data_IF_980177306271
#
_entry.id   IF_980177306271
#
_cell.length_a   1.000
_cell.length_b   1.000
_cell.length_c   1.000
_cell.angle_alpha   90.00
_cell.angle_beta   90.00
_cell.angle_gamma   90.00
#
_symmetry.space_group_name_H-M   'P 1'
#
loop_
_entity.id
_entity.type
_entity.pdbx_description
1 polymer ?
#
# COMPACT_ATOMS: atom_id res chain seq x y z
N UNK A 1 12.99 -15.19 59.73
CA UNK A 1 13.96 -15.31 61.12
C UNK A 1 15.62 -15.34 60.13
N UNK A 2 16.22 -14.77 60.54
CA UNK A 2 17.47 -14.65 60.21
C UNK A 2 18.63 -15.82 60.92
N UNK A 3 19.72 -15.87 60.08
CA UNK A 3 20.97 -16.81 59.96
C UNK A 3 21.81 -16.04 59.40
N UNK A 4 22.61 -14.87 58.93
CA UNK A 4 23.56 -14.75 60.35
C UNK A 4 24.81 -16.05 59.93
N UNK A 5 26.14 -15.38 59.99
CA UNK A 5 27.25 -14.66 59.73
C UNK A 5 28.39 -16.87 59.64
N UNK A 6 29.68 -17.30 59.58
CA UNK A 6 30.60 -16.64 59.60
C UNK A 6 31.86 -16.97 58.47
N UNK A 7 32.81 -15.84 58.49
CA UNK A 7 34.14 -15.73 58.67
C UNK A 7 35.02 -17.10 58.83
N UNK A 8 36.00 -17.18 58.30
CA UNK A 8 37.36 -16.17 58.12
C UNK A 8 38.26 -16.83 57.56
N UNK A 9 39.16 -15.79 56.66
CA UNK A 9 40.38 -16.44 57.15
C UNK A 9 41.58 -17.37 56.88
N UNK A 10 43.13 -17.20 56.32
CA UNK A 10 43.89 -16.27 56.21
C UNK A 10 45.20 -17.15 55.64
N UNK A 11 45.91 -16.89 54.64
CA UNK A 11 47.47 -16.64 54.38
C UNK A 11 48.22 -18.34 54.79
N UNK A 12 49.23 -18.15 53.92
CA UNK A 12 50.48 -17.79 53.13
C UNK A 12 50.92 -18.99 52.66
N UNK A 13 51.82 -18.93 51.49
CA UNK A 13 52.77 -17.69 50.81
C UNK A 13 53.72 -18.34 50.15
N UNK A 14 54.11 -17.14 49.24
CA UNK A 14 55.40 -17.20 48.75
C UNK A 14 55.95 -18.54 47.79
N UNK A 15 56.86 -18.40 46.47
CA UNK A 15 56.85 -17.58 45.15
C UNK A 15 57.57 -18.26 44.46
N UNK A 16 57.90 -18.21 43.09
CA UNK A 16 58.85 -18.67 41.91
C UNK A 16 58.34 -18.12 41.03
N UNK A 17 60.14 -17.11 40.26
CA UNK A 17 60.29 -16.11 39.56
C UNK A 17 59.89 -17.14 38.14
N UNK A 18 58.88 -16.27 37.05
CA UNK A 18 59.54 -15.39 35.97
C UNK A 18 59.75 -16.39 34.96
N UNK A 19 58.90 -16.77 34.52
CA UNK A 19 59.00 -17.03 32.62
C UNK A 19 58.00 -16.30 31.74
N UNK A 20 58.96 -15.34 31.09
CA UNK A 20 58.13 -14.43 30.24
C UNK A 20 57.45 -14.40 29.42
N UNK A 21 56.32 -14.24 29.64
CA UNK A 21 55.03 -14.17 28.32
C UNK A 21 55.15 -12.66 28.42
N UNK A 22 55.31 -11.66 27.34
CA UNK A 22 55.06 -10.27 27.55
C UNK A 22 53.74 -10.18 28.23
N UNK A 23 53.68 -9.47 29.06
CA UNK A 23 52.22 -9.26 29.72
C UNK A 23 51.94 -8.01 28.87
N UNK A 24 51.03 -8.20 27.93
CA UNK A 24 50.08 -7.49 27.27
C UNK A 24 49.89 -6.71 28.25
N UNK A 25 50.66 -5.33 28.01
CA UNK A 25 50.52 -4.26 28.86
C UNK A 25 49.15 -3.86 28.08
N UNK A 26 48.00 -4.16 28.39
CA UNK A 26 46.60 -3.17 27.46
C UNK A 26 46.92 -1.99 28.10
N UNK A 27 46.77 -1.01 27.14
CA UNK A 27 46.47 0.81 27.82
C UNK A 27 45.15 0.73 28.77
N UNK A 28 45.96 1.39 29.99
CA UNK A 28 45.55 1.52 31.23
C UNK A 28 44.77 2.87 30.49
N UNK A 29 43.21 2.67 30.45
CA UNK A 29 42.38 4.29 31.09
C UNK A 29 42.84 5.00 32.02
N UNK A 30 42.30 6.36 31.67
CA UNK A 30 42.68 7.34 32.74
C UNK A 30 42.18 6.63 34.22
N UNK A 31 42.93 7.12 35.18
CA UNK A 31 42.18 7.08 36.26
C UNK A 31 41.00 7.30 37.36
N UNK A 32 40.19 7.81 36.57
CA UNK A 32 38.62 8.09 36.83
C UNK A 32 37.78 7.61 35.52
N UNK A 33 38.24 6.51 34.87
CA UNK A 33 37.69 5.78 33.78
C UNK A 33 37.41 6.71 32.78
N UNK A 34 37.17 6.14 31.48
CA UNK A 34 36.82 6.83 30.69
C UNK A 34 35.30 7.56 30.36
N UNK A 35 34.21 7.38 31.58
CA UNK A 35 33.10 7.68 31.51
C UNK A 35 33.43 9.36 31.60
N UNK A 36 32.53 10.32 30.34
CA UNK A 36 32.83 11.58 30.57
C UNK A 36 34.01 12.46 29.95
N UNK A 37 34.62 11.28 29.75
CA UNK A 37 36.30 11.89 29.30
C UNK A 37 36.37 11.76 27.84
N UNK A 38 36.92 12.94 27.22
CA UNK A 38 37.50 13.39 25.79
C UNK A 38 38.75 12.75 25.91
N UNK A 39 39.73 12.54 26.48
CA UNK A 39 41.50 12.53 26.17
C UNK A 39 41.44 10.96 26.08
N UNK A 40 40.86 10.29 26.73
CA UNK A 40 40.98 8.56 26.93
C UNK A 40 41.00 7.76 25.21
N UNK A 41 39.78 8.77 24.30
CA UNK A 41 39.37 8.31 23.57
C UNK A 41 39.68 8.61 21.75
N UNK A 42 40.14 10.18 22.22
CA UNK A 42 40.92 11.12 21.42
C UNK A 42 39.70 12.03 20.73
N UNK A 43 38.29 11.90 21.58
CA UNK A 43 36.64 11.97 20.44
C UNK A 43 35.54 12.39 21.70
N UNK A 44 34.36 11.65 20.73
CA UNK A 44 33.69 11.51 21.86
C UNK A 44 33.58 11.09 23.15
N UNK A 45 32.98 10.82 24.07
CA UNK A 45 33.01 10.83 25.16
C UNK A 45 32.62 9.36 25.32
N UNK A 46 33.19 8.68 26.45
CA UNK A 46 32.60 7.14 26.08
C UNK A 46 31.34 7.00 27.38
N UNK A 47 30.25 6.09 27.66
CA UNK A 47 30.25 5.07 26.54
C UNK A 47 29.35 6.07 25.48
N UNK A 48 29.90 5.84 24.07
CA UNK A 48 29.35 6.04 22.79
C UNK A 48 28.39 5.30 22.35
N UNK A 49 27.11 6.04 22.30
CA UNK A 49 25.62 5.30 21.92
C UNK A 49 25.36 5.18 20.41
N UNK A 50 25.12 4.65 19.60
CA UNK A 50 24.77 4.45 18.37
C UNK A 50 23.30 3.75 18.44
N UNK A 51 22.54 3.88 16.98
CA UNK A 51 20.94 3.35 16.58
C UNK A 51 21.18 2.39 15.55
N UNK A 52 20.72 1.27 15.40
CA UNK A 52 20.42 0.51 14.68
C UNK A 52 18.67 0.72 14.63
N UNK A 53 18.33 0.56 13.02
CA UNK A 53 16.95 0.63 12.99
C UNK A 53 16.52 -1.17 11.98
N UNK A 54 15.86 -1.60 12.94
CA UNK A 54 15.49 -2.94 12.38
C UNK A 54 13.81 -2.84 11.99
N UNK A 55 13.38 -3.19 10.17
CA UNK A 55 12.46 -2.40 10.28
C UNK A 55 11.36 -3.57 9.14
N UNK A 56 10.56 -4.08 8.88
CA UNK A 56 9.48 -4.91 8.63
C UNK A 56 8.38 -4.11 7.94
N UNK A 57 8.06 -4.55 6.68
CA UNK A 57 6.54 -3.98 6.31
C UNK A 57 5.62 -5.02 5.67
N UNK A 58 4.14 -4.97 5.57
CA UNK A 58 3.20 -5.67 5.68
C UNK A 58 1.98 -5.17 4.75
N UNK A 59 1.78 -5.46 3.76
CA UNK A 59 1.06 -5.15 2.87
C UNK A 59 1.36 -3.74 1.61
N UNK A 60 0.53 -3.31 1.34
CA UNK A 60 0.81 -2.11 0.57
C UNK A 60 0.54 -1.20 1.37
N UNK A 61 1.49 0.45 1.83
CA UNK A 61 1.50 1.61 2.23
C UNK A 61 1.84 2.53 1.67
N UNK A 62 2.18 2.54 0.39
CA UNK A 62 2.48 3.64 -0.26
C UNK A 62 1.32 4.76 -0.58
N UNK A 63 1.75 5.60 -0.67
CA UNK A 63 0.49 6.58 -0.69
C UNK A 63 1.09 7.20 -2.34
N UNK A 64 0.35 8.02 -3.02
CA UNK A 64 0.15 8.27 -4.13
C UNK A 64 0.12 9.64 -4.14
N UNK A 65 0.77 10.64 -2.93
CA UNK A 65 1.02 12.04 -3.28
C UNK A 65 -0.10 12.61 -2.81
N UNK A 66 -0.99 12.39 -3.40
CA UNK A 66 -2.28 13.03 -3.52
C UNK A 66 -2.41 13.91 -1.87
N UNK A 67 -2.54 14.81 -1.72
CA UNK A 67 -3.38 15.93 -0.58
C UNK A 67 -4.50 16.32 -0.75
N UNK A 68 -5.11 17.04 0.09
CA UNK A 68 -6.43 17.73 0.15
C UNK A 68 -7.59 16.89 0.98
N UNK A 69 -8.73 17.97 1.49
CA UNK A 69 -9.94 17.46 1.83
C UNK A 69 -10.56 16.26 0.58
N UNK A 70 -10.72 16.16 -0.29
CA UNK A 70 -11.52 15.37 -1.54
C UNK A 70 -9.91 14.67 -2.22
N UNK A 71 -9.22 13.47 -1.95
CA UNK A 71 -8.46 13.33 -2.77
C UNK A 71 -8.76 11.51 -3.19
N UNK A 72 -8.04 11.25 -3.96
CA UNK A 72 -7.78 10.03 -4.15
C UNK A 72 -6.68 9.71 -4.09
N UNK A 73 -6.48 8.58 -2.66
CA UNK A 73 -5.74 7.72 -1.93
C UNK A 73 -4.93 6.51 -1.86
N UNK A 74 -5.82 6.15 -2.73
CA UNK A 74 -5.10 4.50 -2.94
C UNK A 74 -5.75 3.86 -4.58
N UNK A 75 -5.29 3.65 -5.34
CA UNK A 75 -5.44 2.73 -6.22
C UNK A 75 -4.84 1.06 -6.56
N UNK A 76 -5.18 -0.03 -7.03
CA UNK A 76 -4.53 -0.87 -7.18
C UNK A 76 -3.49 -0.62 -8.04
N UNK A 77 -2.41 -0.69 -7.82
CA UNK A 77 -0.83 -0.54 -8.04
C UNK A 77 0.19 -1.39 -8.82
N UNK A 78 -0.76 -2.80 -8.80
CA UNK A 78 -0.79 -3.79 -9.87
C UNK A 78 -1.53 -4.86 -9.48
N UNK A 79 -2.02 -5.65 -10.78
CA UNK A 79 -2.63 -6.61 -11.27
C UNK A 79 -2.23 -7.30 -11.95
N UNK A 80 -2.21 -8.80 -11.35
CA UNK A 80 -0.76 -9.81 -11.68
C UNK A 80 -2.02 -10.71 -11.85
N UNK A 81 -1.69 -11.21 -13.22
CA UNK A 81 -2.46 -12.54 -14.23
C UNK A 81 -1.73 -13.59 -14.08
N UNK A 82 -0.60 -13.47 -13.70
CA UNK A 82 -0.05 -14.81 -13.27
C UNK A 82 1.06 -15.19 -14.83
N UNK A 83 1.78 -16.08 -14.47
CA UNK A 83 2.50 -16.70 -15.72
C UNK A 83 2.23 -18.18 -16.22
N UNK A 84 2.16 -18.00 -17.59
CA UNK A 84 0.84 -19.11 -17.94
C UNK A 84 1.97 -19.62 -19.75
N UNK A 85 1.27 -21.18 -19.76
CA UNK A 85 2.18 -21.83 -20.63
C UNK A 85 1.99 -21.15 -22.14
N UNK A 86 0.77 -21.21 -22.42
CA UNK A 86 0.23 -20.66 -23.79
C UNK A 86 -1.18 -20.27 -23.64
N UNK A 87 -1.46 -19.34 -25.09
CA UNK A 87 -2.62 -18.47 -25.16
C UNK A 87 -3.99 -19.92 -25.63
N UNK A 88 -4.38 -20.28 -25.19
CA UNK A 88 -5.76 -21.25 -25.26
C UNK A 88 -6.84 -20.27 -26.50
N UNK A 89 -7.27 -20.24 -27.42
CA UNK A 89 -8.26 -19.74 -27.68
C UNK A 89 -9.24 -20.01 -27.62
N UNK A 90 -9.82 -20.92 -26.61
CA UNK A 90 -10.86 -21.30 -26.59
C UNK A 90 -11.25 -21.06 -24.59
N UNK A 91 -9.68 -20.82 -24.21
CA UNK A 91 -9.45 -20.20 -22.82
C UNK A 91 -8.88 -19.57 -21.89
N UNK A 92 -9.45 -17.94 -22.40
CA UNK A 92 -8.52 -16.64 -22.73
C UNK A 92 -9.40 -15.83 -21.68
N UNK A 93 -9.22 -16.16 -20.41
CA UNK A 93 -9.81 -15.54 -19.37
C UNK A 93 -8.63 -15.74 -18.18
N UNK A 94 -8.04 -14.64 -17.50
CA UNK A 94 -7.09 -15.10 -16.59
C UNK A 94 -7.50 -13.87 -15.57
N UNK A 95 -7.16 -14.78 -13.96
CA UNK A 95 -7.93 -13.71 -13.17
C UNK A 95 -6.36 -13.09 -11.97
N UNK A 96 -6.72 -11.85 -11.54
CA UNK A 96 -5.97 -11.24 -10.90
C UNK A 96 -5.19 -11.91 -9.37
N UNK A 97 -5.55 -13.28 -9.57
CA UNK A 97 -4.84 -14.40 -8.58
C UNK A 97 -3.94 -15.04 -9.26
N UNK A 98 -4.01 -14.64 -10.74
CA UNK A 98 -2.70 -15.65 -11.20
C UNK A 98 -3.24 -17.15 -11.90
N UNK A 99 -4.01 -16.84 -11.97
CA UNK A 99 -4.83 -18.32 -12.67
C UNK A 99 -5.82 -18.05 -14.46
N UNK A 100 -5.41 -19.43 -14.99
CA UNK A 100 -6.43 -19.30 -16.13
C UNK A 100 -7.69 -19.93 -15.37
N UNK A 101 -8.97 -19.55 -15.64
CA UNK A 101 -9.82 -18.90 -15.18
C UNK A 101 -10.19 -21.03 -15.11
N UNK A 102 -9.87 -21.67 -16.64
CA UNK A 102 -10.87 -23.02 -16.94
C UNK A 102 -9.36 -23.96 -17.84
N UNK A 103 -8.27 -23.33 -17.55
CA UNK A 103 -7.08 -24.39 -17.60
C UNK A 103 -5.89 -24.39 -16.64
N UNK A 104 -6.07 -24.64 -15.41
CA UNK A 104 -5.42 -25.05 -14.39
C UNK A 104 -4.01 -25.79 -14.57
N UNK A 105 -3.91 -26.31 -15.64
CA UNK A 105 -2.39 -26.63 -16.45
C UNK A 105 -1.67 -25.60 -17.45
N UNK A 106 -2.03 -24.76 -17.22
CA UNK A 106 -1.92 -23.66 -17.99
C UNK A 106 -0.94 -22.73 -17.09
N UNK A 107 -1.20 -22.54 -15.76
CA UNK A 107 -0.44 -21.95 -14.70
C UNK A 107 1.10 -22.24 -14.61
N UNK A 108 1.98 -21.27 -14.83
CA UNK A 108 3.24 -21.84 -14.69
C UNK A 108 3.58 -21.31 -13.11
N UNK A 109 3.54 -19.97 -12.93
CA UNK A 109 3.67 -19.17 -11.70
C UNK A 109 2.57 -18.55 -11.63
N UNK A 110 2.54 -18.29 -10.20
CA UNK A 110 1.40 -17.14 -9.66
C UNK A 110 1.80 -15.52 -9.83
N UNK A 111 2.87 -15.03 -10.21
CA UNK A 111 3.20 -14.10 -11.11
C UNK A 111 3.42 -13.86 -12.62
N UNK A 112 3.45 -12.61 -13.08
CA UNK A 112 3.72 -12.52 -14.34
C UNK A 112 5.26 -12.46 -14.81
N UNK A 113 5.73 -12.27 -13.86
CA UNK A 113 7.60 -12.08 -14.14
C UNK A 113 8.25 -13.75 -13.40
N UNK A 114 7.72 -14.54 -12.98
CA UNK A 114 8.14 -16.00 -12.53
C UNK A 114 8.41 -16.17 -11.52
N UNK A 115 8.01 -15.49 -10.23
CA UNK A 115 8.03 -15.31 -8.88
C UNK A 115 7.03 -16.25 -8.58
N UNK A 116 6.62 -16.99 -7.19
CA UNK A 116 5.66 -18.25 -6.84
C UNK A 116 5.14 -17.11 -6.07
N UNK A 117 4.83 -16.02 -5.87
CA UNK A 117 3.61 -15.10 -4.90
C UNK A 117 3.19 -14.11 -5.96
N UNK A 118 1.69 -13.96 -6.18
CA UNK A 118 1.19 -13.39 -6.94
C UNK A 118 1.14 -11.60 -6.24
N UNK A 119 1.57 -10.85 -7.12
CA UNK A 119 1.85 -9.10 -7.08
C UNK A 119 0.37 -8.44 -6.80
N UNK A 120 -0.61 -9.29 -7.03
CA UNK A 120 -2.01 -8.08 -6.90
C UNK A 120 -2.21 -7.93 -5.69
N UNK A 121 -2.05 -6.52 -5.04
CA UNK A 121 -2.20 -6.22 -3.65
C UNK A 121 -3.58 -6.46 -3.04
N UNK A 122 -4.00 -6.61 -1.49
CA UNK A 122 -4.80 -6.76 -0.82
C UNK A 122 -5.19 -5.93 -0.04
N UNK A 123 -6.18 -5.24 0.39
CA UNK A 123 -6.44 -4.72 1.85
C UNK A 123 -6.36 -5.67 2.78
N UNK A 124 -5.46 -5.22 3.41
CA UNK A 124 -5.12 -5.95 4.79
C UNK A 124 -6.06 -4.84 5.83
N UNK A 125 -7.04 -5.16 6.52
CA UNK A 125 -7.44 -4.14 7.37
C UNK A 125 -8.17 -4.80 8.62
N UNK A 126 -8.43 -4.76 9.71
CA UNK A 126 -9.06 -5.44 11.32
C UNK A 126 -10.08 -4.27 11.32
N UNK A 127 -10.58 -3.25 10.48
CA UNK A 127 -11.91 -2.57 11.02
C UNK A 127 -13.04 -3.21 10.79
N UNK A 128 -13.75 -3.05 11.61
CA UNK A 128 -15.51 -3.47 10.99
C UNK A 128 -15.76 -3.08 9.89
N UNK A 129 -15.75 -1.32 10.02
CA UNK A 129 -16.92 -1.26 8.83
C UNK A 129 -15.92 -1.52 7.34
N UNK A 130 -14.68 -1.94 6.75
CA UNK A 130 -14.18 -2.65 5.99
C UNK A 130 -14.15 -3.86 5.69
N UNK A 131 -14.90 -4.51 6.50
CA UNK A 131 -15.23 -5.84 6.17
C UNK A 131 -15.40 -6.63 5.01
N UNK A 132 -16.09 -6.01 4.15
CA UNK A 132 -16.55 -5.91 2.92
C UNK A 132 -15.46 -5.81 1.79
N UNK A 133 -14.86 -4.95 2.56
CA UNK A 133 -13.30 -4.93 1.53
C UNK A 133 -11.97 -5.67 1.94
N UNK A 134 -11.85 -6.19 2.91
CA UNK A 134 -10.82 -7.22 3.47
C UNK A 134 -10.55 -7.61 2.33
N UNK A 135 -9.38 -8.30 2.23
CA UNK A 135 -8.83 -9.13 1.28
C UNK A 135 -9.07 -8.67 -0.10
N UNK A 136 -9.38 -7.67 -0.30
CA UNK A 136 -9.37 -7.40 -2.09
C UNK A 136 -8.47 -5.73 -2.92
N UNK A 137 -8.07 -6.58 -3.90
CA UNK A 137 -7.98 -5.17 -4.25
C UNK A 137 -8.99 -4.01 -4.43
N UNK A 138 -8.20 -2.54 -4.12
CA UNK A 138 -8.90 -1.65 -3.62
C UNK A 138 -8.57 -0.41 -4.47
N UNK A 139 -9.62 0.31 -4.13
CA UNK A 139 -9.38 1.93 -4.09
C UNK A 139 -10.14 2.47 -3.06
N UNK A 140 -9.18 3.71 -2.80
CA UNK A 140 -9.88 4.43 -1.73
C UNK A 140 -10.10 6.02 -2.09
N UNK A 141 -11.22 7.08 -1.64
CA UNK A 141 -11.28 7.89 -1.69
C UNK A 141 -11.69 8.32 -0.67
N UNK A 142 -10.73 10.04 0.04
CA UNK A 142 -11.10 10.39 0.81
C UNK A 142 -11.79 11.60 0.80
N UNK A 143 -12.93 11.75 1.30
CA UNK A 143 -13.72 12.79 1.55
C UNK A 143 -13.91 13.83 2.99
N UNK A 144 -12.93 14.47 2.86
CA UNK A 144 -13.16 15.63 4.57
C UNK A 144 -13.66 16.45 4.22
N UNK A 145 -14.60 17.02 3.13
CA UNK A 145 -14.98 18.56 2.49
C UNK A 145 -16.03 19.17 3.90
N UNK A 146 -16.36 18.52 4.67
CA UNK A 146 -17.21 19.07 5.74
C UNK A 146 -16.24 19.66 6.50
N UNK A 147 -14.48 19.24 6.77
CA UNK A 147 -13.68 19.71 7.80
C UNK A 147 -13.73 21.66 7.16
N UNK A 148 -13.77 21.66 6.07
CA UNK A 148 -13.50 23.03 5.12
C UNK A 148 -13.50 24.33 5.83
N UNK A 149 -12.61 24.62 6.56
CA UNK A 149 -12.57 26.26 6.94
C UNK A 149 -11.66 26.97 6.14
N UNK A 150 -12.17 28.12 6.20
CA UNK A 150 -11.23 29.67 5.77
C UNK A 150 -11.82 30.22 4.64
N UNK A 151 -11.43 31.29 4.06
CA UNK A 151 -12.24 32.13 3.17
C UNK A 151 -11.38 32.00 1.82
N UNK A 152 -12.16 32.53 0.71
CA UNK A 152 -11.34 32.35 -0.44
C UNK A 152 -11.95 30.90 -1.60
N UNK A 153 -12.91 30.33 -0.95
CA UNK A 153 -13.76 29.60 -1.46
C UNK A 153 -15.10 30.27 -2.17
N UNK A 154 -15.54 29.55 -3.23
CA UNK A 154 -16.71 29.87 -3.82
C UNK A 154 -17.62 30.33 -2.87
N UNK A 155 -18.71 31.11 -3.14
CA UNK A 155 -19.77 31.56 -2.34
C UNK A 155 -21.05 30.21 -2.41
N UNK A 156 -20.74 29.47 -3.22
CA UNK A 156 -21.65 28.03 -3.49
C UNK A 156 -20.96 27.37 -2.28
N UNK A 157 -19.81 27.42 -2.22
CA UNK A 157 -19.16 26.10 -1.45
C UNK A 157 -20.08 25.89 0.17
N UNK A 158 -20.25 24.53 0.22
CA UNK A 158 -21.35 24.04 1.17
C UNK A 158 -20.05 23.76 2.45
N UNK A 159 -20.06 23.40 3.52
CA UNK A 159 -18.97 22.71 4.38
C UNK A 159 -19.89 21.11 4.71
N UNK A 160 -20.22 20.80 3.10
CA UNK A 160 -20.76 19.19 2.80
C UNK A 160 -19.62 18.42 2.67
N UNK A 161 -19.85 17.13 2.50
CA UNK A 161 -18.90 16.33 1.38
C UNK A 161 -19.98 16.72 0.05
N UNK A 162 -18.60 16.52 -1.07
CA UNK A 162 -19.22 17.23 -2.16
C UNK A 162 -19.27 15.95 -3.13
N UNK A 163 -20.15 16.40 -4.72
CA UNK A 163 -20.54 15.32 -5.45
C UNK A 163 -18.64 15.07 -6.16
N UNK A 164 -18.75 13.93 -5.84
CA UNK A 164 -17.44 13.55 -7.09
C UNK A 164 -17.85 12.09 -7.99
N UNK A 165 -16.51 11.94 -8.57
CA UNK A 165 -16.85 10.65 -9.74
C UNK A 165 -15.35 10.18 -9.35
N UNK A 166 -15.10 8.68 -9.19
CA UNK A 166 -13.85 8.16 -9.92
C UNK A 166 -14.39 7.04 -11.27
N UNK A 167 -13.20 7.77 -12.06
CA UNK A 167 -13.21 6.97 -13.27
C UNK A 167 -11.74 5.94 -13.11
N UNK A 168 -11.66 5.08 -14.03
CA UNK A 168 -10.54 4.43 -14.55
C UNK A 168 -10.23 4.19 -16.20
N UNK A 169 -9.42 4.47 -16.86
CA UNK A 169 -9.12 4.03 -17.85
C UNK A 169 -8.06 3.31 -18.57
N UNK A 170 -7.87 2.88 -19.52
CA UNK A 170 -6.54 2.15 -20.53
C UNK A 170 -5.81 3.00 -20.87
N UNK A 171 -4.34 3.55 -20.48
CA UNK A 171 -3.41 4.48 -21.19
C UNK A 171 -2.83 3.84 -22.69
N UNK A 172 -2.81 2.56 -22.34
CA UNK A 172 -2.26 2.01 -23.47
C UNK A 172 -2.53 0.53 -23.54
N UNK A 173 -2.08 -0.22 -24.85
CA UNK A 173 -2.69 -1.08 -25.43
C UNK A 173 -1.95 -1.93 -24.52
N UNK A 174 -2.02 -3.54 -24.33
CA UNK A 174 -1.15 -4.34 -23.95
C UNK A 174 -0.26 -5.43 -24.35
N UNK A 175 0.93 -4.68 -23.97
CA UNK A 175 2.22 -4.32 -24.87
C UNK A 175 3.25 -5.46 -24.36
N UNK A 176 4.01 -5.86 -24.89
CA UNK A 176 5.36 -6.36 -24.48
C UNK A 176 6.24 -5.78 -23.79
N UNK A 177 7.08 -5.77 -23.02
CA UNK A 177 8.17 -4.91 -22.15
C UNK A 177 9.60 -6.12 -22.36
N UNK A 178 10.43 -5.28 -22.43
CA UNK A 178 12.02 -5.77 -22.84
C UNK A 178 12.29 -5.68 -20.93
N UNK A 179 13.70 -6.55 -20.83
CA UNK A 179 14.14 -6.35 -19.59
C UNK A 179 14.85 -5.24 -19.16
N UNK A 180 14.54 -4.17 -19.27
CA UNK A 180 14.61 -2.71 -18.50
C UNK A 180 13.38 -2.06 -18.57
N UNK A 181 11.97 -3.14 -18.79
CA UNK A 181 10.61 -2.62 -18.32
C UNK A 181 9.83 -1.69 -19.39
N UNK A 182 11.01 -1.36 -20.49
CA UNK A 182 10.58 -0.36 -21.82
C UNK A 182 9.11 -1.30 -22.75
N UNK A 183 8.44 -0.37 -22.98
CA UNK A 183 7.90 -1.28 -24.10
C UNK A 183 8.62 -1.62 -25.52
N UNK A 184 7.89 -2.40 -26.09
CA UNK A 184 8.08 -3.10 -27.39
C UNK A 184 7.60 -2.72 -28.57
N UNK A 185 7.71 -3.04 -29.68
CA UNK A 185 6.33 -3.20 -30.88
C UNK A 185 5.49 -4.21 -30.66
N UNK A 186 5.82 -4.88 -29.83
CA UNK A 186 4.21 -6.22 -29.95
C UNK A 186 3.52 -6.28 -29.04
N UNK A 187 1.96 -5.98 -29.08
CA UNK A 187 1.10 -5.48 -28.66
C UNK A 187 -0.38 -6.51 -29.13
N UNK A 188 -0.77 -6.59 -28.07
CA UNK A 188 -2.22 -7.63 -28.26
C UNK A 188 -3.58 -6.83 -27.85
N UNK A 189 -3.70 -6.23 -29.08
CA UNK A 189 -5.14 -5.22 -29.41
C UNK A 189 -6.19 -6.17 -29.17
N UNK A 190 -7.29 -5.39 -27.93
CA UNK A 190 -8.24 -5.72 -28.48
C UNK A 190 -8.93 -6.61 -26.96
N UNK A 191 -7.38 -6.88 -26.23
CA UNK A 191 -7.74 -7.39 -24.82
C UNK A 191 -8.37 -6.70 -23.83
N UNK A 192 -9.16 -7.26 -22.82
CA UNK A 192 -10.26 -6.63 -21.92
C UNK A 192 -9.99 -6.68 -20.47
N UNK A 193 -9.67 -5.34 -19.82
CA UNK A 193 -9.83 -5.67 -18.38
C UNK A 193 -11.30 -5.50 -18.13
N UNK A 194 -11.89 -6.15 -16.94
CA UNK A 194 -12.95 -6.07 -16.53
C UNK A 194 -12.76 -6.35 -14.78
N UNK A 195 -13.69 -5.72 -13.96
CA UNK A 195 -13.88 -5.70 -12.63
C UNK A 195 -15.49 -5.90 -12.29
N UNK A 196 -15.53 -7.21 -11.60
CA UNK A 196 -16.91 -7.45 -11.51
C UNK A 196 -16.74 -7.56 -9.92
N UNK A 197 -18.38 -7.70 -9.40
CA UNK A 197 -19.08 -7.79 -7.64
C UNK A 197 -18.18 -6.11 -6.99
N UNK A 198 -18.29 -5.09 -7.51
CA UNK A 198 -17.33 -4.09 -6.89
C UNK A 198 -18.05 -4.06 -5.60
N UNK A 199 -17.51 -4.43 -4.22
CA UNK A 199 -17.79 -4.29 -3.13
C UNK A 199 -17.48 -2.63 -2.24
N UNK A 200 -18.23 -2.24 -1.27
CA UNK A 200 -17.88 -1.18 -0.92
C UNK A 200 -17.91 -1.05 0.77
N UNK A 201 -17.12 -0.79 1.35
CA UNK A 201 -17.01 0.08 2.74
C UNK A 201 -16.25 1.39 3.21
N UNK A 202 -16.94 2.44 3.83
CA UNK A 202 -16.79 3.27 4.75
C UNK A 202 -15.81 3.64 6.03
N UNK A 203 -15.01 4.08 6.06
CA UNK A 203 -14.46 4.54 7.59
C UNK A 203 -14.50 5.59 8.17
N UNK A 204 -14.90 6.31 9.53
CA UNK A 204 -14.46 7.39 9.89
C UNK A 204 -13.04 7.23 10.49
N UNK A 205 -12.24 5.77 10.39
CA UNK A 205 -10.78 6.27 11.31
C UNK A 205 -10.04 6.33 9.69
N UNK A 206 -9.93 7.70 9.51
CA UNK A 206 -9.33 7.69 8.27
C UNK A 206 -7.73 7.61 8.55
N UNK A 207 -7.14 8.20 9.52
CA UNK A 207 -5.74 8.16 9.84
C UNK A 207 -5.70 6.58 9.95
N UNK A 208 -6.36 5.44 10.57
CA UNK A 208 -6.14 3.95 10.38
C UNK A 208 -5.89 3.53 9.87
N UNK A 209 -6.64 4.17 8.54
CA UNK A 209 -6.45 3.47 6.69
C UNK A 209 -5.27 3.69 6.12
N UNK A 210 -5.36 5.37 6.02
CA UNK A 210 -4.24 5.97 5.18
C UNK A 210 -2.89 5.94 5.69
N UNK A 211 -2.22 6.04 7.40
CA UNK A 211 -1.02 6.50 7.86
C UNK A 211 -1.11 7.67 7.44
N UNK A 212 -1.44 8.41 7.11
CA UNK A 212 -1.11 9.65 5.94
C UNK A 212 -1.42 10.83 7.28
N UNK A 213 -0.13 11.20 7.77
CA UNK A 213 -0.23 12.66 8.50
C UNK A 213 -1.42 13.80 8.26
N UNK A 214 -1.29 13.99 6.97
CA UNK A 214 -2.94 14.89 6.58
C UNK A 214 -3.68 14.56 7.37
N UNK A 215 -4.34 13.41 7.01
CA UNK A 215 -5.24 12.31 8.54
C UNK A 215 -5.39 12.34 9.72
N UNK A 216 -4.24 12.52 10.42
CA UNK A 216 -4.12 12.67 11.61
C UNK A 216 -5.07 13.16 12.49
N UNK A 217 -5.82 14.39 12.61
CA UNK A 217 -6.27 15.21 12.68
C UNK A 217 -8.28 15.02 12.47
N UNK A 218 -8.43 13.82 11.92
CA UNK A 218 -9.57 13.65 11.43
C UNK A 218 -10.54 13.73 12.54
N UNK A 219 -10.33 12.56 13.27
CA UNK A 219 -11.31 12.65 14.00
C UNK A 219 -11.56 13.34 15.18
N UNK A 220 -11.00 14.51 15.61
CA UNK A 220 -11.00 15.94 16.33
C UNK A 220 -11.76 16.73 14.81
N UNK A 221 -11.38 17.12 13.68
CA UNK A 221 -11.80 17.96 13.10
C UNK A 221 -13.09 17.43 12.66
N UNK A 222 -13.50 16.54 12.78
CA UNK A 222 -14.87 16.38 11.75
C UNK A 222 -15.98 16.48 13.30
N UNK A 223 -15.60 16.51 14.36
CA UNK A 223 -16.53 16.66 15.34
C UNK A 223 -16.49 18.05 15.77
N UNK A 224 -15.91 19.15 15.35
CA UNK A 224 -15.86 20.43 15.76
C UNK A 224 -16.45 21.41 15.89
N UNK A 225 -16.68 22.57 16.52
CA UNK A 225 -17.73 23.44 16.64
C UNK A 225 -18.00 23.84 15.24
N UNK A 226 -19.17 23.74 15.05
CA UNK A 226 -19.94 24.20 13.07
C UNK A 226 -19.92 23.20 12.26
N UNK A 227 -18.82 22.48 12.29
CA UNK A 227 -19.07 21.04 11.65
C UNK A 227 -19.89 20.06 11.63
N UNK A 228 -20.56 20.18 10.32
CA UNK A 228 -21.96 18.85 10.32
C UNK A 228 -21.71 17.82 9.83
N UNK A 229 -22.10 16.76 10.36
CA UNK A 229 -21.67 15.38 9.92
C UNK A 229 -22.56 15.20 8.55
N UNK A 230 -22.04 14.73 7.56
CA UNK A 230 -22.60 13.81 6.50
C UNK A 230 -22.56 12.43 6.33
N UNK A 231 -22.65 11.90 7.72
CA UNK A 231 -22.66 10.72 7.77
C UNK A 231 -23.55 9.32 6.67
N UNK A 232 -23.67 9.47 5.68
CA UNK A 232 -24.68 8.55 4.65
C UNK A 232 -23.59 8.39 3.94
N UNK A 233 -23.36 7.12 3.49
CA UNK A 233 -23.15 5.95 2.60
C UNK A 233 -23.24 7.00 0.77
N UNK A 234 -22.14 6.25 0.21
CA UNK A 234 -22.63 6.42 -0.93
C UNK A 234 -23.67 5.75 -1.29
N UNK A 235 -24.51 6.21 -2.20
CA UNK A 235 -25.49 5.46 -2.77
C UNK A 235 -25.38 3.79 -3.39
N UNK A 236 -25.88 2.71 -4.05
CA UNK A 236 -25.88 1.56 -4.12
C UNK A 236 -26.15 1.88 -5.54
N UNK A 237 -26.88 3.04 -6.20
CA UNK A 237 -26.87 2.91 -7.35
C UNK A 237 -25.40 3.68 -8.04
N UNK A 238 -25.07 5.13 -6.92
CA UNK A 238 -23.51 5.27 -7.32
C UNK A 238 -22.43 4.92 -7.20
N UNK A 239 -22.46 3.42 -6.96
CA UNK A 239 -21.63 2.55 -7.38
C UNK A 239 -22.08 1.05 -8.70
N UNK A 240 -20.62 1.29 -9.46
CA UNK A 240 -20.97 0.27 -10.50
C UNK A 240 -20.34 -0.75 -9.95
N UNK A 241 -21.30 -1.74 -10.22
CA UNK A 241 -21.28 -3.15 -9.89
C UNK A 241 -20.22 -4.18 -10.76
N UNK A 242 -20.43 -3.66 -11.76
CA UNK A 242 -19.40 -4.17 -12.77
C UNK A 242 -18.88 -3.31 -13.83
N UNK A 243 -17.60 -3.15 -14.09
CA UNK A 243 -17.18 -2.80 -15.38
C UNK A 243 -15.89 -2.84 -16.20
N UNK A 244 -15.74 -2.51 -17.34
CA UNK A 244 -14.67 -3.02 -17.94
C UNK A 244 -14.07 -2.42 -19.07
N UNK A 245 -12.69 -2.40 -19.40
CA UNK A 245 -12.56 -1.26 -20.72
C UNK A 245 -11.44 -1.62 -21.51
N UNK A 246 -11.22 -1.98 -22.78
CA UNK A 246 -10.21 -2.55 -24.05
C UNK A 246 -9.14 -1.41 -23.39
N UNK A 247 -8.15 -2.71 -23.46
CA UNK A 247 -6.78 -1.90 -23.13
C UNK A 247 -6.10 -1.42 -24.81
N UNK A 248 -6.23 -0.47 -24.58
CA UNK A 248 -5.73 0.19 -25.47
C UNK A 248 -5.29 1.91 -25.47
N UNK A 249 -4.60 2.61 -26.58
CA UNK A 249 -3.64 4.13 -26.52
C UNK A 249 -4.63 5.05 -26.23
N UNK A 250 -4.89 5.74 -25.14
CA UNK A 250 -5.82 6.68 -24.68
C UNK A 250 -7.34 5.99 -24.43
N UNK A 251 -7.16 5.08 -23.49
CA UNK A 251 -9.17 4.25 -23.37
C UNK A 251 -9.91 5.48 -22.61
N UNK A 252 -10.99 5.38 -23.20
CA UNK A 252 -12.04 6.26 -22.40
C UNK A 252 -12.52 5.88 -21.12
N UNK A 253 -13.14 6.42 -20.08
CA UNK A 253 -12.84 6.59 -18.65
C UNK A 253 -14.58 5.77 -18.71
N UNK A 254 -13.68 4.67 -17.91
CA UNK A 254 -15.08 4.31 -17.34
C UNK A 254 -15.34 4.35 -15.92
N UNK A 255 -16.88 5.13 -15.30
CA UNK A 255 -16.85 5.49 -14.22
C UNK A 255 -17.00 3.85 -13.24
N UNK A 256 -16.63 4.04 -12.51
CA UNK A 256 -16.67 2.96 -11.05
C UNK A 256 -17.09 3.51 -9.98
N UNK A 257 -17.39 4.90 -9.49
CA UNK A 257 -18.10 5.41 -8.29
C UNK A 257 -18.53 6.68 -8.56
N UNK A 258 -19.60 7.16 -8.30
CA UNK A 258 -20.37 8.93 -8.20
C UNK A 258 -20.73 9.06 -6.60
N UNK A 259 -20.50 10.05 -5.63
CA UNK A 259 -21.57 10.18 -4.67
C UNK A 259 -21.77 11.41 -5.09
N UNK A 260 -23.42 11.96 -3.90
CA UNK A 260 -24.02 12.89 -3.98
C UNK A 260 -23.30 14.16 -3.44
N UNK A 261 -23.93 15.04 -3.05
CA UNK A 261 -23.68 15.73 -2.33
C UNK A 261 -24.28 15.84 -1.05
N UNK A 262 -23.45 15.28 0.15
CA UNK A 262 -23.80 14.77 1.57
C UNK A 262 -23.46 13.41 1.85
N UNK A 263 -22.57 12.52 0.52
CA UNK A 263 -22.71 11.06 0.44
C UNK A 263 -20.98 11.19 0.61
N UNK A 264 -21.08 10.22 1.49
CA UNK A 264 -19.47 9.43 1.63
C UNK A 264 -18.15 10.05 2.29
N UNK A 265 -18.68 10.96 3.35
CA UNK A 265 -18.15 11.57 4.22
C UNK A 265 -16.94 10.42 4.99
N UNK A 266 -15.57 10.76 5.01
CA UNK A 266 -14.71 9.72 5.66
C UNK A 266 -13.73 9.46 4.08
N UNK A 267 -13.45 7.77 4.64
CA UNK A 267 -12.37 6.77 3.79
C UNK A 267 -13.70 5.95 3.17
N UNK A 268 -13.95 6.45 1.74
CA UNK A 268 -14.61 5.48 1.05
C UNK A 268 -13.81 4.44 0.27
N UNK A 269 -14.07 3.23 0.44
CA UNK A 269 -13.40 1.93 0.33
C UNK A 269 -14.26 1.26 -1.25
N UNK A 270 -13.35 0.99 -2.16
CA UNK A 270 -14.35 0.11 -3.31
C UNK A 270 -13.16 -0.80 -3.24
N UNK A 271 -13.76 -2.09 -3.08
CA UNK A 271 -13.05 -3.39 -3.21
C UNK A 271 -13.14 -4.73 -4.55
N UNK A 272 -12.39 -5.12 -5.22
CA UNK A 272 -12.73 -6.19 -5.68
C UNK A 272 -11.73 -7.74 -5.49
N UNK A 273 -12.39 -8.78 -5.33
CA UNK A 273 -11.68 -10.40 -5.09
C UNK A 273 -10.71 -10.19 -6.16
N UNK A 274 -9.72 -11.08 -6.15
CA UNK A 274 -8.57 -10.91 -7.45
C UNK A 274 -8.83 -11.87 -8.60
N UNK A 275 -10.06 -12.61 -8.07
CA UNK A 275 -10.91 -13.44 -8.71
C UNK A 275 -12.05 -13.18 -9.95
N UNK A 276 -12.55 -11.83 -9.19
CA UNK A 276 -13.17 -11.04 -9.98
C UNK A 276 -12.84 -9.80 -11.17
N UNK A 277 -11.48 -9.47 -11.07
CA UNK A 277 -10.40 -8.87 -11.52
C UNK A 277 -9.96 -9.74 -12.91
N UNK A 278 -10.38 -9.56 -13.92
CA UNK A 278 -10.48 -10.41 -15.33
C UNK A 278 -9.67 -9.76 -16.24
N UNK A 279 -8.85 -10.14 -17.13
CA UNK A 279 -7.30 -10.03 -18.26
C UNK A 279 -8.58 -11.02 -19.51
N UNK A 280 -8.68 -10.49 -20.30
CA UNK A 280 -9.68 -11.71 -21.30
C UNK A 280 -8.81 -11.22 -22.23
N UNK A 281 -8.10 -11.83 -23.07
CA UNK A 281 -7.76 -12.00 -24.58
C UNK A 281 -8.52 -12.53 -25.85
N UNK A 282 -8.01 -11.42 -26.62
CA UNK A 282 -8.92 -11.61 -27.83
C UNK A 282 -9.11 -12.95 -28.50
N UNK A 283 -9.60 -13.23 -29.42
CA UNK A 283 -9.84 -14.57 -30.15
C UNK A 283 -8.64 -14.33 -31.67
N UNK A 284 -7.63 -15.20 -31.12
CA UNK A 284 -7.18 -15.44 -32.43
C UNK A 284 -5.24 -14.31 -32.10
N UNK A 285 -5.60 -13.85 -30.78
CA UNK A 285 -4.20 -13.39 -30.17
C UNK A 285 -3.04 -13.73 -30.64
N UNK A 286 -1.82 -13.82 -30.88
CA UNK A 286 -0.33 -13.96 -30.98
C UNK A 286 0.13 -13.77 -30.21
N UNK A 287 0.77 -14.59 -29.09
CA UNK A 287 1.69 -14.20 -28.36
C UNK A 287 2.58 -14.90 -27.64
N UNK A 288 4.13 -14.25 -27.92
CA UNK A 288 5.66 -14.70 -27.75
C UNK A 288 5.89 -14.84 -26.08
N UNK A 289 7.08 -15.58 -25.95
CA UNK A 289 7.75 -15.80 -24.84
C UNK A 289 7.84 -14.02 -23.93
N UNK A 290 7.03 -13.63 -23.35
CA UNK A 290 7.59 -12.14 -22.73
C UNK A 290 6.33 -11.68 -22.14
N UNK A 291 6.90 -10.80 -20.83
CA UNK A 291 5.93 -10.03 -20.20
C UNK A 291 5.34 -9.07 -20.62
N UNK A 292 3.88 -9.30 -20.93
CA UNK A 292 2.82 -8.17 -21.26
C UNK A 292 2.68 -6.95 -20.29
N UNK A 293 2.42 -5.77 -20.13
CA UNK A 293 2.07 -4.99 -19.74
C UNK A 293 1.01 -3.89 -20.53
N UNK A 294 -0.21 -3.57 -19.21
CA UNK A 294 -0.83 -2.35 -19.54
C UNK A 294 -1.00 -1.41 -18.50
N UNK A 295 -1.11 -0.09 -18.43
CA UNK A 295 -1.50 1.35 -17.88
C UNK A 295 -2.41 1.51 -17.51
N UNK A 296 -3.04 1.72 -16.39
CA UNK A 296 -4.28 2.38 -16.14
C UNK A 296 -3.89 3.35 -15.92
N UNK A 297 -4.70 4.99 -15.92
CA UNK A 297 -5.12 5.88 -15.56
C UNK A 297 -6.49 6.12 -14.13
N UNK A 298 -6.34 6.23 -13.09
CA UNK A 298 -7.76 6.65 -12.46
C UNK A 298 -7.92 7.69 -12.07
N UNK A 299 -8.84 8.45 -12.03
CA UNK A 299 -9.65 10.01 -12.10
C UNK A 299 -10.43 10.04 -10.90
N UNK A 300 -10.11 11.26 -9.91
CA UNK A 300 -10.73 10.99 -9.26
C UNK A 300 -11.38 12.85 -9.51
N UNK A 301 -12.77 13.28 -10.14
CA UNK A 301 -13.39 14.37 -10.12
C UNK A 301 -14.13 14.86 -9.54
N UNK A 302 -14.37 16.25 -9.38
CA UNK A 302 -15.63 17.10 -8.97
C UNK A 302 -16.06 17.73 -9.77
N UNK A 303 -17.39 17.91 -10.14
CA UNK A 303 -17.78 19.52 -10.56
C UNK A 303 -18.07 20.29 -9.53
N UNK A 304 -18.07 21.74 -9.75
CA UNK A 304 -18.31 22.54 -9.13
C UNK A 304 -20.09 22.65 -8.84
N UNK A 305 -20.12 22.86 -7.61
CA UNK A 305 -21.97 23.05 -7.67
C UNK A 305 -22.81 24.65 -7.84
#
# INVERSE_FOLDING_TARGET
MKFTKLTSSVLAGATLLSILAPTATFAATSTAGSQGATDDNGGTPLPMTDKTVAGISFGDNSDNGNTGYLRLQMVPHTLDFGNHKLLNNSKRDFTADGKNTTLASNDLAASYDNTDANKTRILNTTDPALSKVENKAWATVVDKQITRTGTGYAATTTPKSGSWELSVKSDDALTAVDSAGNKTSETITGAKLSFDNTAYGRTQKVFELTKDANDASWATDSTAAGVTADDTDISAAGIVKSFGTVLKDNGTDVTVATAADGEGQGANVFGWAPQDIKLTMPQGAQVNNAIYKANLTWTLSSTAA
#
